data_IF_528938526147
#
_entry.id   IF_528938526147
#
_cell.length_a   1.000
_cell.length_b   1.000
_cell.length_c   1.000
_cell.angle_alpha   90.00
_cell.angle_beta   90.00
_cell.angle_gamma   90.00
#
_symmetry.space_group_name_H-M   'P 1'
#
loop_
_entity.id
_entity.type
_entity.pdbx_description
1 polymer ?
#
# COMPACT_ATOMS: atom_id res chain seq x y z
N UNK A 1 16.40 -9.16 24.70
CA UNK A 1 16.83 -8.36 23.67
C UNK A 1 17.07 -8.46 22.56
N UNK A 2 17.16 -9.83 22.34
CA UNK A 2 16.80 -10.00 20.85
C UNK A 2 15.28 -9.74 19.97
N UNK A 3 14.06 -9.67 21.00
CA UNK A 3 12.86 -9.54 20.50
C UNK A 3 12.80 -7.64 20.14
N UNK A 4 13.26 -7.33 21.27
CA UNK A 4 13.49 -5.62 21.43
C UNK A 4 14.12 -5.53 19.69
N UNK A 5 15.21 -5.99 19.80
CA UNK A 5 15.95 -5.66 18.37
C UNK A 5 14.85 -6.11 17.17
N UNK A 6 14.55 -6.61 16.93
CA UNK A 6 13.76 -6.88 16.29
C UNK A 6 12.45 -6.30 15.75
N UNK A 7 11.85 -6.28 17.08
CA UNK A 7 10.52 -4.98 16.59
C UNK A 7 11.03 -3.64 16.63
N UNK A 8 12.04 -3.06 16.91
CA UNK A 8 12.83 -1.58 16.37
C UNK A 8 13.04 -2.35 14.71
N UNK A 9 13.78 -3.22 14.30
CA UNK A 9 13.71 -3.43 12.90
C UNK A 9 12.77 -3.21 11.78
N UNK A 10 11.88 -4.26 12.68
CA UNK A 10 10.94 -4.35 11.82
C UNK A 10 10.23 -2.89 11.73
N UNK A 11 9.94 -2.16 12.83
CA UNK A 11 8.98 -0.70 12.69
C UNK A 11 10.27 0.01 11.22
N UNK A 12 11.30 -0.03 11.79
CA UNK A 12 11.99 0.64 10.16
C UNK A 12 11.99 0.38 9.26
N UNK A 13 11.92 -1.08 9.03
CA UNK A 13 11.36 -1.73 7.80
C UNK A 13 9.83 -1.15 7.35
N UNK A 14 9.24 -0.94 7.96
CA UNK A 14 7.54 -0.54 7.29
C UNK A 14 7.81 1.26 7.24
N UNK A 15 8.47 1.90 8.12
CA UNK A 15 8.42 3.10 7.99
C UNK A 15 8.75 3.97 6.62
N UNK A 16 10.26 3.05 6.62
CA UNK A 16 11.23 3.51 4.98
C UNK A 16 10.08 3.73 3.31
N UNK A 17 9.59 2.34 3.69
CA UNK A 17 9.01 1.70 2.15
C UNK A 17 7.62 2.63 2.31
N UNK A 18 7.27 2.70 3.41
CA UNK A 18 5.41 3.65 3.37
C UNK A 18 6.13 5.16 2.75
N UNK A 19 7.36 5.52 3.46
CA UNK A 19 7.03 6.93 3.27
C UNK A 19 7.64 7.43 1.91
N UNK A 20 8.53 6.56 1.23
CA UNK A 20 8.72 6.38 -0.28
C UNK A 20 7.62 6.06 -0.90
N UNK A 21 6.60 5.15 -0.59
CA UNK A 21 5.37 5.29 -1.37
C UNK A 21 4.82 6.29 -1.54
N UNK A 22 4.53 7.15 -0.45
CA UNK A 22 4.47 8.28 -0.12
C UNK A 22 4.53 9.81 -0.85
N UNK A 23 5.98 9.57 -1.00
CA UNK A 23 7.11 10.49 -1.84
C UNK A 23 6.36 10.30 -3.35
N UNK A 24 6.89 8.98 -3.46
CA UNK A 24 6.24 8.43 -5.13
C UNK A 24 5.21 8.98 -5.74
N UNK A 25 3.80 8.51 -4.85
CA UNK A 25 2.61 9.14 -4.94
C UNK A 25 2.31 10.97 -5.19
N UNK A 26 3.37 11.56 -3.89
CA UNK A 26 3.37 13.05 -3.88
C UNK A 26 4.03 13.49 -5.03
N UNK A 27 4.66 13.14 -5.95
CA UNK A 27 5.28 13.75 -7.48
C UNK A 27 4.36 13.17 -8.29
N UNK A 28 3.52 12.37 -8.31
CA UNK A 28 2.74 11.80 -9.23
C UNK A 28 1.14 12.82 -8.76
N UNK A 29 1.37 13.59 -8.18
CA UNK A 29 -0.06 14.37 -7.49
C UNK A 29 -1.45 13.16 -7.11
N UNK A 30 -0.47 12.17 -6.69
CA UNK A 30 -1.91 11.47 -6.24
C UNK A 30 -1.89 11.92 -4.26
N UNK A 31 -0.86 12.54 -4.30
CA UNK A 31 -0.79 12.68 -2.67
C UNK A 31 -0.20 14.56 -2.62
N UNK A 32 -0.62 15.12 -1.42
CA UNK A 32 -0.44 16.30 -1.19
C UNK A 32 0.82 16.37 -1.76
N UNK A 33 1.73 17.78 -2.53
CA UNK A 33 3.28 18.23 -2.49
C UNK A 33 4.12 18.20 -1.01
N UNK A 34 3.31 18.59 -0.29
CA UNK A 34 3.94 17.98 1.28
C UNK A 34 4.88 17.09 1.23
N UNK A 35 4.27 15.83 0.81
CA UNK A 35 4.63 14.39 1.10
C UNK A 35 5.81 14.45 0.00
N UNK A 36 5.88 15.88 -0.99
CA UNK A 36 7.21 15.61 -2.02
C UNK A 36 8.37 16.19 -2.00
N UNK A 37 7.99 16.64 -0.21
CA UNK A 37 9.47 16.91 0.05
C UNK A 37 10.49 16.40 0.17
N UNK A 38 11.82 16.49 0.27
CA UNK A 38 13.24 16.22 0.14
C UNK A 38 13.89 16.98 1.67
N UNK A 39 14.41 15.99 2.33
CA UNK A 39 15.68 16.71 2.92
C UNK A 39 16.80 17.01 2.30
N UNK A 40 17.37 18.42 2.05
CA UNK A 40 18.57 18.98 1.69
C UNK A 40 19.49 18.06 2.19
N UNK A 41 20.01 17.64 3.32
CA UNK A 41 20.74 17.37 3.69
C UNK A 41 20.89 15.42 3.30
N UNK A 42 19.64 14.97 3.97
CA UNK A 42 19.99 13.45 3.72
C UNK A 42 19.03 12.45 2.79
N UNK A 43 18.83 13.41 1.97
CA UNK A 43 18.02 13.38 0.59
C UNK A 43 17.02 12.41 1.10
N UNK A 44 15.92 12.25 2.04
CA UNK A 44 15.04 11.36 2.49
C UNK A 44 13.90 12.38 2.61
N UNK A 45 12.82 11.15 2.54
CA UNK A 45 11.29 12.07 2.34
C UNK A 45 10.30 12.07 4.29
N UNK A 46 11.14 13.66 4.15
CA UNK A 46 11.46 13.74 5.90
C UNK A 46 9.74 13.81 6.34
N UNK A 47 9.30 14.78 5.87
CA UNK A 47 7.63 15.22 5.79
C UNK A 47 6.57 13.31 5.99
N UNK A 48 6.88 13.00 5.10
CA UNK A 48 6.31 11.21 4.89
C UNK A 48 6.74 10.47 6.34
N UNK A 49 7.92 10.58 6.49
CA UNK A 49 8.70 9.69 7.25
C UNK A 49 8.23 10.63 8.57
N UNK A 50 7.69 11.54 9.27
CA UNK A 50 7.20 12.10 10.45
C UNK A 50 5.94 11.92 9.92
N UNK A 51 4.98 11.96 9.20
CA UNK A 51 3.73 11.83 9.15
C UNK A 51 3.49 10.27 8.97
N UNK A 52 3.65 8.72 8.48
CA UNK A 52 4.06 7.52 8.86
C UNK A 52 4.37 7.25 10.73
N UNK A 53 5.06 7.56 10.97
CA UNK A 53 5.53 7.40 12.66
C UNK A 53 4.27 8.33 13.37
N UNK A 54 4.08 9.18 13.05
CA UNK A 54 2.75 10.06 13.97
C UNK A 54 1.92 9.41 14.08
N UNK A 55 1.21 9.09 12.96
CA UNK A 55 0.27 7.99 12.25
C UNK A 55 0.24 6.71 13.37
N UNK A 56 1.10 5.85 13.51
CA UNK A 56 1.56 4.83 14.23
C UNK A 56 2.08 4.99 15.43
N UNK A 57 2.06 5.86 15.93
CA UNK A 57 2.52 6.24 17.42
C UNK A 57 0.92 6.22 17.80
N UNK A 58 0.06 7.33 17.51
CA UNK A 58 -1.20 7.80 17.64
C UNK A 58 -1.96 6.61 17.72
N UNK A 59 -1.91 5.97 16.75
CA UNK A 59 -2.63 4.58 16.80
C UNK A 59 -2.49 3.33 17.82
N UNK A 60 -1.33 3.37 17.83
CA UNK A 60 -0.68 2.01 19.00
C UNK A 60 -1.10 2.82 20.27
N UNK A 61 -1.05 4.02 20.54
CA UNK A 61 -0.98 4.40 22.02
C UNK A 61 -3.09 4.39 22.11
N UNK A 62 -3.48 4.79 21.66
CA UNK A 62 -5.00 5.01 21.06
C UNK A 62 -5.76 3.34 21.36
N UNK A 63 -5.01 2.09 20.60
CA UNK A 63 -5.61 1.18 20.73
C UNK A 63 -5.45 0.11 22.38
N UNK A 64 -3.91 0.85 22.15
CA UNK A 64 -3.44 -0.27 23.63
C UNK A 64 -3.40 0.47 25.01
N UNK A 65 -4.15 1.84 25.09
CA UNK A 65 -5.54 2.20 26.06
C UNK A 65 -6.42 1.55 26.10
N UNK A 66 -7.27 0.76 25.16
CA UNK A 66 -8.21 0.38 25.02
C UNK A 66 -8.26 -0.95 25.70
N UNK A 67 -7.71 -2.20 25.09
CA UNK A 67 -7.67 -3.34 25.83
C UNK A 67 -6.09 -3.95 24.81
N UNK A 68 -5.90 -5.31 25.26
CA UNK A 68 -4.64 -6.10 24.70
C UNK A 68 -5.72 -6.94 23.30
N UNK A 69 -7.06 -7.35 24.05
CA UNK A 69 -8.17 -8.18 22.76
C UNK A 69 -8.15 -6.96 22.12
N UNK A 70 -8.07 -4.94 21.92
CA UNK A 70 -8.44 -4.49 20.97
C UNK A 70 -6.65 -4.74 20.41
N UNK A 71 -5.65 -4.51 20.57
CA UNK A 71 -4.83 -4.85 19.71
C UNK A 71 -4.97 -6.19 18.87
N UNK A 72 -5.37 -6.82 19.20
CA UNK A 72 -5.13 -8.62 18.91
C UNK A 72 -6.28 -8.24 17.49
N UNK A 73 -7.63 -7.80 17.70
CA UNK A 73 -8.18 -7.29 16.74
C UNK A 73 -7.70 -6.12 15.77
N UNK A 74 -6.71 -5.49 15.79
CA UNK A 74 -6.83 -4.80 14.82
C UNK A 74 -5.17 -5.19 14.06
N UNK A 75 -4.63 -6.40 14.38
CA UNK A 75 -3.45 -7.47 13.83
C UNK A 75 -4.29 -8.11 12.71
N UNK A 76 -5.74 -8.75 13.10
CA UNK A 76 -6.44 -9.44 12.54
C UNK A 76 -7.00 -8.51 11.11
N UNK A 77 -7.12 -7.35 11.54
CA UNK A 77 -7.82 -6.00 10.54
C UNK A 77 -7.01 -6.04 9.57
N UNK A 78 -5.39 -5.84 10.38
CA UNK A 78 -4.12 -5.40 9.33
C UNK A 78 -4.04 -6.43 8.29
N UNK A 79 -4.37 -8.15 8.74
CA UNK A 79 -3.73 -8.92 8.38
C UNK A 79 -4.94 -9.25 6.73
N UNK A 80 -6.78 -8.76 6.96
CA UNK A 80 -7.41 -8.65 5.73
C UNK A 80 -6.74 -7.55 5.05
N UNK A 81 -6.40 -6.13 5.36
CA UNK A 81 -5.97 -5.46 4.43
C UNK A 81 -4.61 -5.91 3.26
N UNK A 82 -3.99 -6.35 4.09
CA UNK A 82 -2.60 -6.93 3.72
C UNK A 82 -3.22 -7.78 2.50
N UNK A 83 -3.72 -9.08 2.61
CA UNK A 83 -4.40 -10.01 1.73
C UNK A 83 -5.05 -9.16 0.89
N UNK A 84 -6.08 -8.26 1.11
CA UNK A 84 -6.45 -7.22 -0.07
C UNK A 84 -5.81 -7.14 -0.99
N UNK A 85 -4.49 -5.95 -0.07
CA UNK A 85 -3.67 -5.17 -0.83
C UNK A 85 -2.29 -6.23 -1.57
N UNK A 86 -2.47 -7.23 -1.57
CA UNK A 86 -1.58 -8.15 -2.01
C UNK A 86 -2.08 -8.41 -2.98
N UNK A 87 -2.93 -9.54 -2.91
CA UNK A 87 -4.56 -10.06 -4.13
C UNK A 87 -4.82 -9.35 -4.88
N UNK A 88 -5.10 -7.47 -5.31
CA UNK A 88 -4.94 -6.39 -6.08
C UNK A 88 -3.12 -6.24 -6.43
N UNK A 89 -2.33 -6.48 -5.96
CA UNK A 89 -1.14 -6.37 -6.46
C UNK A 89 -1.01 -7.29 -7.24
N UNK A 90 -1.46 -8.50 -6.95
CA UNK A 90 -0.40 -9.85 -8.04
C UNK A 90 -1.75 -9.71 -9.17
N UNK A 91 -2.82 -9.36 -9.23
CA UNK A 91 -3.83 -9.18 -10.32
C UNK A 91 -3.27 -8.12 -11.00
N UNK A 92 -2.76 -6.82 -10.28
CA UNK A 92 -2.48 -5.02 -11.63
C UNK A 92 -0.74 -6.02 -12.05
N UNK A 93 0.15 -7.07 -11.36
CA UNK A 93 1.55 -7.61 -11.95
C UNK A 93 0.53 -7.93 -13.30
N UNK A 94 -0.04 -9.01 -13.28
CA UNK A 94 -0.32 -9.86 -14.70
C UNK A 94 -1.06 -8.86 -15.56
N UNK A 95 -2.03 -7.76 -14.85
CA UNK A 95 -2.86 -7.04 -16.36
C UNK A 95 -1.77 -5.75 -16.59
N UNK A 96 -0.63 -5.50 -15.50
CA UNK A 96 0.51 -4.68 -16.05
C UNK A 96 1.45 -5.42 -16.88
N UNK A 97 1.57 -6.54 -17.25
CA UNK A 97 3.09 -7.10 -17.97
C UNK A 97 2.07 -7.87 -18.80
N UNK A 98 0.61 -7.92 -19.66
CA UNK A 98 0.03 -8.36 -20.29
C UNK A 98 0.70 -8.85 -21.34
N UNK A 99 1.30 -8.02 -21.49
CA UNK A 99 1.68 -7.93 -23.18
C UNK A 99 3.36 -8.57 -23.49
N UNK A 100 4.01 -8.38 -22.32
CA UNK A 100 5.26 -9.33 -22.44
C UNK A 100 5.27 -10.42 -21.17
N UNK A 101 4.17 -11.21 -20.91
CA UNK A 101 4.04 -12.53 -20.75
C UNK A 101 3.79 -13.86 -21.79
N UNK A 102 3.57 -13.18 -22.80
CA UNK A 102 3.99 -13.86 -24.56
C UNK A 102 5.06 -14.30 -24.60
N UNK A 103 6.14 -13.57 -23.66
CA UNK A 103 7.45 -13.24 -24.71
C UNK A 103 8.48 -14.66 -24.59
N UNK A 104 8.07 -15.39 -23.40
CA UNK A 104 8.79 -16.38 -23.00
C UNK A 104 7.80 -16.90 -21.92
N UNK A 105 7.87 -18.39 -21.72
CA UNK A 105 7.17 -19.63 -20.97
C UNK A 105 7.93 -18.97 -19.45
N UNK A 106 9.09 -18.94 -19.64
CA UNK A 106 9.79 -18.05 -17.67
C UNK A 106 9.10 -17.21 -17.74
N UNK A 107 8.82 -16.23 -18.18
CA UNK A 107 7.91 -15.19 -18.18
C UNK A 107 6.99 -15.27 -17.64
N UNK A 108 5.98 -16.15 -18.79
CA UNK A 108 4.44 -16.11 -18.06
C UNK A 108 4.15 -16.93 -16.95
N UNK A 109 5.32 -17.91 -16.71
CA UNK A 109 5.23 -18.79 -15.41
C UNK A 109 5.63 -17.70 -13.67
N UNK A 110 6.36 -16.69 -13.95
CA UNK A 110 7.05 -16.23 -12.94
C UNK A 110 6.17 -14.53 -12.71
N UNK A 111 5.59 -14.30 -13.93
CA UNK A 111 5.28 -13.09 -13.52
C UNK A 111 3.83 -12.79 -14.06
N UNK A 112 3.21 -13.98 -14.67
CA UNK A 112 2.08 -14.38 -14.40
C UNK A 112 1.68 -14.86 -14.10
N UNK A 113 1.47 -16.60 -13.92
CA UNK A 113 1.00 -17.86 -13.49
C UNK A 113 1.43 -17.57 -11.91
N UNK A 114 2.21 -17.57 -11.30
CA UNK A 114 2.64 -17.58 -9.84
C UNK A 114 2.08 -16.31 -9.13
N UNK A 115 1.91 -14.80 -9.48
CA UNK A 115 1.24 -13.79 -8.66
C UNK A 115 -0.54 -14.27 -8.82
N UNK A 116 -1.15 -14.62 -9.94
CA UNK A 116 -2.52 -15.10 -10.42
C UNK A 116 -2.84 -16.09 -9.12
N UNK A 117 -1.76 -17.37 -9.13
CA UNK A 117 -2.57 -17.98 -7.94
C UNK A 117 -2.48 -17.99 -6.81
N UNK A 118 -1.23 -16.95 -6.64
CA UNK A 118 -1.02 -16.21 -5.33
C UNK A 118 -2.70 -15.27 -5.10
N UNK A 119 -2.76 -14.63 -5.84
CA UNK A 119 -3.54 -13.57 -5.77
C UNK A 119 -5.06 -14.43 -5.57
N UNK A 120 -5.28 -15.39 -6.23
CA UNK A 120 -6.37 -16.08 -5.85
C UNK A 120 -6.73 -16.96 -4.75
N UNK A 121 -5.52 -17.25 -4.18
CA UNK A 121 -5.49 -17.74 -3.14
C UNK A 121 -5.59 -17.18 -1.63
N UNK A 122 -5.24 -16.13 -1.98
CA UNK A 122 -5.51 -14.49 -0.83
C UNK A 122 -6.96 -14.31 -1.23
N UNK A 123 -7.47 -13.96 -2.21
CA UNK A 123 -9.01 -13.74 -2.61
C UNK A 123 -9.91 -14.81 -1.49
N UNK A 124 -9.19 -16.17 -2.04
CA UNK A 124 -9.80 -17.11 -0.85
C UNK A 124 -9.81 -16.82 0.38
N UNK A 125 -8.65 -16.77 0.48
CA UNK A 125 -8.78 -16.88 2.41
C UNK A 125 -9.08 -15.25 2.70
N UNK A 126 -9.15 -14.73 1.88
CA UNK A 126 -10.29 -13.27 2.53
C UNK A 126 -11.42 -13.27 2.40
N UNK A 127 -12.14 -13.89 1.72
CA UNK A 127 -13.59 -14.21 1.71
C UNK A 127 -14.06 -14.90 2.69
N UNK A 128 -13.25 -16.28 2.76
CA UNK A 128 -13.34 -17.15 4.25
C UNK A 128 -13.31 -16.41 5.71
N UNK A 129 -12.11 -15.86 5.51
CA UNK A 129 -11.88 -14.64 6.99
C UNK A 129 -12.83 -13.67 7.10
N UNK A 130 -13.68 -13.36 5.86
CA UNK A 130 -14.99 -12.25 6.21
C UNK A 130 -16.03 -12.80 6.76
N UNK A 131 -16.39 -14.51 5.78
CA UNK A 131 -17.20 -14.98 6.85
C UNK A 131 -17.10 -14.90 7.63
N UNK A 132 -16.02 -15.98 8.62
CA UNK A 132 -15.86 -16.52 9.78
C UNK A 132 -15.72 -15.02 10.49
N UNK A 133 -15.47 -14.09 10.48
CA UNK A 133 -15.27 -12.93 10.74
C UNK A 133 -17.15 -11.92 11.20
N UNK A 134 -17.91 -12.35 10.18
CA UNK A 134 -19.37 -12.13 9.86
C UNK A 134 -19.97 -12.06 11.49
N UNK A 135 -19.71 -13.69 12.10
CA UNK A 135 -20.54 -14.02 12.84
C UNK A 135 -18.96 -13.82 14.12
N UNK A 136 -20.18 -12.26 15.13
CA UNK A 136 -19.08 -11.99 16.47
C UNK A 136 -18.56 -12.83 17.69
N UNK A 137 -19.01 -14.25 17.43
CA UNK A 137 -18.76 -15.29 18.35
C UNK A 137 -17.32 -15.64 18.21
N UNK A 138 -16.80 -15.55 17.01
CA UNK A 138 -15.54 -16.08 16.37
C UNK A 138 -14.30 -14.61 16.51
N UNK A 139 -14.77 -13.58 17.28
CA UNK A 139 -13.56 -12.53 17.65
C UNK A 139 -13.29 -12.58 18.91
N UNK A 140 -11.80 -12.36 18.85
CA UNK A 140 -11.00 -12.46 20.06
C UNK A 140 -11.91 -11.85 21.42
N UNK A 141 -12.11 -10.48 21.19
CA UNK A 141 -12.99 -9.59 22.12
C UNK A 141 -14.24 -10.46 22.47
N UNK A 142 -14.84 -10.98 21.64
CA UNK A 142 -16.34 -11.80 22.06
C UNK A 142 -17.28 -10.84 21.73
N UNK A 143 -16.96 -9.76 20.82
CA UNK A 143 -18.32 -8.23 21.21
C UNK A 143 -18.43 -7.99 19.66
N UNK A 144 -19.75 -8.32 19.99
CA UNK A 144 -20.60 -7.52 18.39
C UNK A 144 -20.02 -6.16 17.97
N UNK A 145 -19.49 -5.34 17.05
CA UNK A 145 -19.85 -4.21 16.79
C UNK A 145 -20.38 -4.20 15.73
N UNK A 146 -21.67 -3.72 15.92
CA UNK A 146 -22.44 -3.74 14.66
C UNK A 146 -23.00 -5.26 13.91
N UNK A 147 -22.87 -6.22 15.08
CA UNK A 147 -23.41 -7.71 14.61
C UNK A 147 -22.39 -8.37 13.89
N UNK A 148 -21.37 -7.88 13.96
CA UNK A 148 -19.58 -8.25 13.16
C UNK A 148 -18.67 -8.22 13.83
N UNK A 149 -17.58 -9.18 13.94
CA UNK A 149 -16.44 -9.40 14.63
C UNK A 149 -15.73 -7.87 14.33
N UNK A 150 -15.01 -7.36 15.49
CA UNK A 150 -14.34 -5.88 15.75
C UNK A 150 -13.02 -5.51 14.82
N UNK A 151 -12.78 -7.08 14.03
CA UNK A 151 -11.35 -6.90 13.59
C UNK A 151 -11.98 -6.09 12.40
N UNK A 152 -13.48 -7.13 11.16
CA UNK A 152 -13.94 -7.05 10.33
C UNK A 152 -14.28 -5.21 10.42
N UNK A 153 -15.09 -5.14 11.41
CA UNK A 153 -15.21 -3.41 11.23
C UNK A 153 -14.35 -2.88 10.81
N UNK A 154 -13.44 -2.97 11.85
CA UNK A 154 -11.81 -2.41 11.96
C UNK A 154 -11.34 -2.12 10.67
N UNK A 155 -10.90 -3.13 9.64
CA UNK A 155 -10.66 -3.77 8.44
C UNK A 155 -11.67 -2.73 7.18
N UNK A 156 -13.09 -2.55 7.32
CA UNK A 156 -13.75 -1.76 6.66
C UNK A 156 -13.72 -0.21 7.06
N UNK A 157 -13.61 -0.01 8.23
CA UNK A 157 -13.53 1.24 8.18
C UNK A 157 -12.09 1.95 7.94
N UNK A 158 -11.11 1.16 8.44
CA UNK A 158 -9.81 1.77 7.81
C UNK A 158 -9.85 1.72 6.12
N UNK A 159 -10.35 1.12 5.41
CA UNK A 159 -10.78 0.47 3.71
C UNK A 159 -11.54 1.65 3.17
N UNK A 160 -12.57 2.01 4.16
CA UNK A 160 -13.84 3.47 4.02
C UNK A 160 -12.93 4.84 3.70
N UNK A 161 -12.27 4.89 4.60
CA UNK A 161 -11.21 6.21 4.81
C UNK A 161 -10.74 6.41 3.97
N UNK A 162 -9.39 5.33 3.61
CA UNK A 162 -8.49 5.67 2.36
C UNK A 162 -9.82 5.32 1.33
N UNK A 163 -10.89 4.83 0.88
CA UNK A 163 -11.63 5.61 -0.08
C UNK A 163 -12.16 6.14 -0.25
N UNK A 164 -12.63 7.55 1.12
CA UNK A 164 -13.39 8.33 1.20
C UNK A 164 -11.59 9.35 0.66
N UNK A 165 -10.73 9.50 1.35
CA UNK A 165 -9.33 10.07 0.94
C UNK A 165 -9.47 10.28 -0.67
N UNK A 166 -9.21 9.41 -1.03
CA UNK A 166 -9.03 8.97 -2.60
C UNK A 166 -9.75 10.32 -3.57
N UNK A 167 -10.93 9.76 -2.86
CA UNK A 167 -12.18 10.74 -3.82
C UNK A 167 -11.91 12.06 -3.11
N UNK A 168 -12.09 12.58 -2.28
CA UNK A 168 -11.76 13.31 -1.68
C UNK A 168 -10.46 14.40 -2.63
N UNK A 169 -9.41 13.61 -2.49
CA UNK A 169 -8.26 13.69 -3.53
C UNK A 169 -8.52 14.32 -5.34
N UNK A 170 -9.20 12.85 -5.54
CA UNK A 170 -9.39 12.89 -6.86
C UNK A 170 -10.76 14.12 -7.38
N UNK A 171 -11.51 14.91 -6.74
CA UNK A 171 -11.87 15.85 -6.44
C UNK A 171 -11.56 16.94 -6.53
N UNK A 172 -10.37 17.29 -5.76
CA UNK A 172 -9.19 18.26 -5.76
C UNK A 172 -8.41 18.16 -6.42
N UNK A 173 -8.09 17.07 -7.17
CA UNK A 173 -6.84 17.46 -8.00
C UNK A 173 -6.82 16.44 -9.33
N UNK A 174 -7.17 16.54 -10.04
CA UNK A 174 -7.69 15.77 -11.39
C UNK A 174 -6.13 15.03 -11.80
N UNK A 175 -5.01 15.92 -11.38
CA UNK A 175 -3.98 15.30 -12.75
C UNK A 175 -3.57 14.20 -12.88
N UNK A 176 -3.35 13.24 -11.75
CA UNK A 176 -2.98 12.18 -11.62
C UNK A 176 -4.34 11.44 -12.23
N UNK A 177 -5.10 11.27 -12.39
CA UNK A 177 -6.39 10.50 -12.65
C UNK A 177 -6.88 11.08 -14.06
N UNK A 178 -6.07 11.72 -15.17
CA UNK A 178 -6.02 12.01 -16.51
C UNK A 178 -4.55 11.55 -16.89
N UNK A 179 -4.41 10.49 -16.54
CA UNK A 179 -3.20 9.87 -16.75
C UNK A 179 -3.64 8.63 -17.26
N UNK A 180 -3.03 8.54 -18.77
CA UNK A 180 -3.54 6.99 -19.73
C UNK A 180 -2.91 6.06 -18.73
N UNK A 181 -3.60 4.77 -18.54
CA UNK A 181 -3.45 3.33 -17.82
C UNK A 181 -2.16 2.82 -18.99
N UNK A 182 -0.59 2.92 -18.51
CA UNK A 182 0.17 2.76 -19.13
C UNK A 182 0.45 0.93 -18.70
N UNK A 183 1.49 0.20 -19.53
CA UNK A 183 1.55 -0.97 -19.50
C UNK A 183 2.99 -0.83 -19.35
N UNK A 184 3.85 -1.52 -18.82
CA UNK A 184 4.82 -1.41 -19.15
C UNK A 184 5.94 -1.40 -20.44
N UNK A 185 6.73 -0.60 -20.11
CA UNK A 185 7.50 -0.05 -21.08
C UNK A 185 8.39 -0.81 -22.05
N UNK A 186 8.22 -1.45 -22.98
CA UNK A 186 9.64 -2.54 -23.65
C UNK A 186 10.85 -2.04 -23.28
N UNK A 187 11.11 -0.75 -23.57
CA UNK A 187 12.31 -0.31 -24.08
C UNK A 187 13.17 -0.58 -22.75
N UNK A 188 12.24 0.10 -21.45
CA UNK A 188 12.82 0.19 -19.89
C UNK A 188 12.64 -1.94 -19.53
N UNK A 189 11.95 -2.90 -19.77
CA UNK A 189 12.33 -3.95 -19.57
C UNK A 189 13.52 -4.48 -20.71
N UNK A 190 13.55 -4.37 -21.65
CA UNK A 190 14.92 -5.33 -22.62
C UNK A 190 16.55 -4.17 -22.05
N UNK A 191 16.35 -3.10 -21.08
CA UNK A 191 17.64 -2.38 -20.66
C UNK A 191 17.30 -1.50 -21.77
N UNK A 192 16.88 -0.90 -22.57
CA UNK A 192 17.18 -0.68 -23.97
C UNK A 192 17.29 1.01 -23.72
N UNK A 193 16.97 1.58 -22.66
CA UNK A 193 16.30 3.13 -22.50
C UNK A 193 17.69 3.66 -22.39
N UNK A 194 18.30 4.61 -23.45
CA UNK A 194 18.52 6.16 -23.21
C UNK A 194 17.51 7.23 -22.69
N UNK A 195 18.00 7.53 -21.43
CA UNK A 195 17.36 8.66 -20.51
C UNK A 195 16.25 9.57 -21.79
N UNK A 196 15.10 9.32 -21.42
CA UNK A 196 14.28 10.82 -21.81
C UNK A 196 14.75 11.81 -21.13
N UNK A 197 14.62 13.23 -21.73
CA UNK A 197 15.19 14.47 -21.52
C UNK A 197 13.72 14.31 -20.54
N UNK A 198 14.22 15.01 -18.96
CA UNK A 198 13.26 16.14 -18.02
C UNK A 198 12.77 16.68 -18.70
N UNK A 199 11.19 16.95 -19.12
CA UNK A 199 10.38 18.40 -19.33
C UNK A 199 10.33 19.30 -18.89
N UNK A 200 11.21 19.31 -17.95
CA UNK A 200 12.26 20.37 -16.88
C UNK A 200 13.51 21.26 -16.98
N UNK A 201 13.99 20.17 -17.89
CA UNK A 201 15.83 20.50 -18.77
C UNK A 201 15.15 21.89 -19.84
N UNK A 202 14.32 21.78 -20.34
CA UNK A 202 13.33 23.18 -21.57
C UNK A 202 14.08 24.61 -20.71
N UNK A 203 14.17 24.41 -19.97
CA UNK A 203 14.01 26.20 -19.12
C UNK A 203 15.35 26.71 -18.87
N UNK A 204 16.70 25.59 -18.70
CA UNK A 204 17.92 26.55 -18.15
C UNK A 204 18.83 26.47 -19.46
N UNK A 205 18.38 27.86 -20.18
CA UNK A 205 19.24 28.26 -21.28
C UNK A 205 20.59 28.53 -20.61
N UNK A 206 21.60 28.46 -21.45
CA UNK A 206 23.53 28.53 -21.16
C UNK A 206 23.55 29.85 -19.97
N UNK A 207 23.98 29.63 -19.22
CA UNK A 207 25.11 30.57 -17.69
C UNK A 207 26.33 30.40 -18.83
#
# INVERSE_FOLDING_TARGET
VSVSIAAIASTQTTILPASRTGLSMARRAALPRHFAHIHPRFRTPDVSTWWVAGISIIWYVVVGKLSENALFDTLTALSLLIAFYYSLTGIACAVYYRRHLTESAKNFVLIGLGPLIGSAMLIWLLIESVFDLADAENSYSGQAWFGLGPPLVIGIGVFLVGVVLMLVWRAQNKRFWQERPGVADPDLVHGIATARPDPLDEGAGPV
#
